data_IF_058529963409
#
_entry.id   IF_058529963409
#
_cell.length_a   1.000
_cell.length_b   1.000
_cell.length_c   1.000
_cell.angle_alpha   90.00
_cell.angle_beta   90.00
_cell.angle_gamma   90.00
#
_symmetry.space_group_name_H-M   'P 1'
#
loop_
_entity.id
_entity.type
_entity.pdbx_description
1 polymer ?
#
# COMPACT_ATOMS: atom_id res chain seq x y z
N UNK A 1 -46.09 30.39 1.36
CA UNK A 1 -45.48 30.44 2.95
C UNK A 1 -45.32 29.21 3.80
N UNK A 2 -46.51 28.14 4.32
CA UNK A 2 -46.02 26.96 4.91
C UNK A 2 -45.67 26.14 4.15
N UNK A 3 -46.28 26.22 2.53
CA UNK A 3 -45.77 25.02 2.07
C UNK A 3 -44.39 24.83 1.19
N UNK A 4 -44.56 25.99 0.62
CA UNK A 4 -42.59 26.76 -0.12
C UNK A 4 -41.53 26.13 1.32
N UNK A 5 -42.04 26.61 2.05
CA UNK A 5 -40.92 26.67 3.23
C UNK A 5 -40.58 24.83 3.08
N UNK A 6 -41.77 23.71 3.51
CA UNK A 6 -42.02 22.64 4.19
C UNK A 6 -40.97 22.11 2.68
N UNK A 7 -41.18 22.61 1.41
CA UNK A 7 -40.61 21.79 -0.06
C UNK A 7 -39.34 21.96 -0.15
N UNK A 8 -39.02 23.31 0.95
CA UNK A 8 -37.37 23.93 0.18
C UNK A 8 -36.64 22.69 1.70
N UNK A 9 -37.29 22.65 2.97
CA UNK A 9 -36.39 21.64 4.16
C UNK A 9 -36.49 20.40 3.53
N UNK A 10 -37.68 19.99 2.92
CA UNK A 10 -37.44 18.23 2.53
C UNK A 10 -36.19 18.49 1.24
N UNK A 11 -36.02 19.55 0.52
CA UNK A 11 -35.20 19.90 -0.77
C UNK A 11 -33.92 19.77 -0.01
N UNK A 12 -33.75 20.23 1.07
CA UNK A 12 -32.04 20.38 1.95
C UNK A 12 -31.67 19.02 2.55
N UNK A 13 -32.61 18.11 3.05
CA UNK A 13 -32.25 16.54 3.68
C UNK A 13 -31.83 15.86 2.78
N UNK A 14 -32.87 15.84 1.89
CA UNK A 14 -32.51 14.70 0.52
C UNK A 14 -31.03 15.23 0.16
N UNK A 15 -30.58 16.70 -0.32
CA UNK A 15 -29.28 16.60 -0.66
C UNK A 15 -28.04 16.27 0.24
N UNK A 16 -28.78 16.25 1.79
CA UNK A 16 -27.44 16.13 2.48
C UNK A 16 -27.36 14.53 2.54
N UNK A 17 -28.69 13.88 2.29
CA UNK A 17 -28.74 11.83 2.16
C UNK A 17 -27.37 11.87 1.79
N UNK A 18 -26.66 10.73 2.21
CA UNK A 18 -25.62 10.00 1.65
C UNK A 18 -25.85 9.32 0.35
N UNK A 19 -25.70 8.52 -0.43
CA UNK A 19 -26.10 7.78 -1.82
C UNK A 19 -25.40 6.95 -1.32
N UNK A 20 -25.61 5.43 -1.96
CA UNK A 20 -25.32 4.46 -1.96
C UNK A 20 -24.33 3.71 -2.40
N UNK A 21 -22.94 3.43 -1.85
CA UNK A 21 -21.73 3.53 -2.89
C UNK A 21 -21.71 2.41 -3.98
N UNK A 22 -21.11 2.62 -5.14
CA UNK A 22 -21.20 1.63 -6.30
C UNK A 22 -20.03 0.42 -5.98
N UNK A 23 -20.28 -0.78 -6.69
CA UNK A 23 -18.74 -1.23 -6.54
C UNK A 23 -17.63 -0.96 -6.99
N UNK A 24 -17.57 -0.12 -7.84
CA UNK A 24 -16.13 0.21 -8.36
C UNK A 24 -15.80 1.28 -7.64
N UNK A 25 -15.99 1.86 -6.39
CA UNK A 25 -16.04 2.49 -5.21
C UNK A 25 -15.20 1.76 -4.15
N UNK A 26 -15.58 0.04 -4.50
CA UNK A 26 -14.87 -0.75 -3.79
C UNK A 26 -14.03 -0.59 -3.72
N UNK A 27 -12.61 -0.72 -2.52
CA UNK A 27 -11.18 -1.07 -3.53
C UNK A 27 -10.85 -2.36 -3.11
N UNK A 28 -11.84 -3.19 -3.22
CA UNK A 28 -11.72 -5.18 -3.23
C UNK A 28 -10.55 -5.50 -1.95
N UNK A 29 -10.12 -4.61 -1.68
CA UNK A 29 -8.69 -4.65 -0.73
C UNK A 29 -9.09 -5.53 1.05
N UNK A 30 -10.39 -5.34 1.45
CA UNK A 30 -11.36 -5.98 2.28
C UNK A 30 -11.03 -4.70 3.41
N UNK A 31 -10.67 -3.54 3.54
CA UNK A 31 -10.61 -2.39 4.14
C UNK A 31 -11.54 -1.95 5.15
N UNK A 32 -11.39 -1.75 6.32
CA UNK A 32 -12.21 -1.22 7.35
C UNK A 32 -12.43 -0.37 8.31
N UNK A 33 -12.98 0.80 8.05
CA UNK A 33 -14.28 0.74 7.13
C UNK A 33 -14.12 0.79 5.80
N UNK A 34 -14.64 -0.17 4.79
CA UNK A 34 -14.70 0.18 3.90
C UNK A 34 -15.92 1.31 2.91
N UNK A 35 -16.31 1.77 1.49
CA UNK A 35 -16.87 2.65 1.73
C UNK A 35 -18.15 2.23 2.25
N UNK A 36 -18.48 1.04 2.13
CA UNK A 36 -19.83 1.23 2.48
C UNK A 36 -20.55 0.55 4.08
N UNK A 37 -19.79 0.52 4.90
CA UNK A 37 -19.13 0.75 6.42
C UNK A 37 -19.51 2.34 6.34
N UNK A 38 -18.60 3.11 5.80
CA UNK A 38 -18.44 4.51 6.07
C UNK A 38 -20.35 5.00 5.24
N UNK A 39 -20.60 4.58 4.39
CA UNK A 39 -22.03 4.97 3.98
C UNK A 39 -23.27 4.63 5.31
N UNK A 40 -22.98 3.54 5.59
CA UNK A 40 -23.86 3.00 6.99
C UNK A 40 -23.90 3.88 7.85
N UNK A 41 -22.82 4.24 8.15
CA UNK A 41 -22.77 5.38 9.16
C UNK A 41 -23.02 6.55 8.96
N UNK A 42 -23.11 7.00 7.81
CA UNK A 42 -23.16 8.54 7.52
C UNK A 42 -25.08 8.32 7.18
N UNK A 43 -25.17 7.24 6.94
CA UNK A 43 -27.00 6.80 6.79
C UNK A 43 -27.47 7.07 8.36
N UNK A 44 -27.03 5.86 8.95
CA UNK A 44 -27.39 6.73 10.64
C UNK A 44 -27.57 7.68 11.38
N UNK A 45 -26.24 8.84 11.11
CA UNK A 45 -26.49 9.55 11.42
C UNK A 45 -27.04 10.70 10.49
N UNK A 46 -27.56 10.88 9.18
CA UNK A 46 -28.41 11.66 8.89
C UNK A 46 -29.94 11.15 9.19
N UNK A 47 -30.03 9.86 9.48
CA UNK A 47 -31.42 9.18 10.12
C UNK A 47 -32.12 9.87 11.36
N UNK A 48 -30.78 9.91 12.31
CA UNK A 48 -30.77 10.64 13.01
C UNK A 48 -30.94 12.21 13.64
N UNK A 49 -30.14 12.85 12.30
CA UNK A 49 -30.65 14.16 12.66
C UNK A 49 -31.95 14.83 11.90
N UNK A 50 -32.57 14.00 10.56
CA UNK A 50 -34.04 13.82 10.52
C UNK A 50 -34.81 13.39 11.73
N UNK A 51 -34.77 12.65 12.03
CA UNK A 51 -35.69 12.49 13.18
C UNK A 51 -36.12 13.40 13.75
N UNK A 52 -34.67 14.28 14.18
CA UNK A 52 -34.53 15.41 15.78
C UNK A 52 -34.81 16.86 14.85
N UNK A 53 -35.36 16.88 13.63
CA UNK A 53 -34.88 17.87 12.75
C UNK A 53 -33.84 19.18 12.54
N UNK A 54 -32.34 18.28 13.54
CA UNK A 54 -31.30 19.12 13.47
C UNK A 54 -30.05 18.68 12.84
N UNK A 55 -29.87 19.41 11.59
CA UNK A 55 -28.61 19.34 10.63
C UNK A 55 -27.52 19.36 11.21
N UNK A 56 -27.36 20.65 12.42
CA UNK A 56 -25.87 20.23 12.95
C UNK A 56 -25.03 19.16 13.81
N UNK A 57 -26.68 18.23 13.94
CA UNK A 57 -26.08 16.77 14.00
C UNK A 57 -25.14 15.92 12.94
N UNK A 58 -25.25 16.60 11.98
CA UNK A 58 -24.63 16.38 10.31
C UNK A 58 -23.35 16.52 10.25
N UNK A 59 -22.73 17.83 10.85
CA UNK A 59 -21.60 18.64 10.72
C UNK A 59 -21.13 17.87 12.40
N UNK A 60 -19.58 17.07 11.77
CA UNK A 60 -18.69 16.28 12.92
C UNK A 60 -18.34 17.60 13.71
N UNK A 61 -18.42 17.18 14.70
CA UNK A 61 -17.65 18.05 16.09
C UNK A 61 -17.08 18.90 15.71
N UNK A 62 -17.48 20.34 15.42
CA UNK A 62 -16.40 21.51 15.39
C UNK A 62 -16.07 21.74 16.45
N UNK A 63 -15.05 20.81 17.24
CA UNK A 63 -14.11 20.77 18.32
C UNK A 63 -12.63 20.99 17.79
N UNK A 64 -12.53 22.75 17.96
CA UNK A 64 -10.70 22.89 17.09
C UNK A 64 -9.76 21.40 17.84
N UNK A 65 -9.57 20.90 16.53
CA UNK A 65 -8.44 19.97 16.65
C UNK A 65 -8.02 20.16 17.82
N UNK A 66 -7.39 19.50 19.10
CA UNK A 66 -6.38 19.57 19.81
C UNK A 66 -4.81 19.47 18.79
N UNK A 67 -4.19 20.26 18.81
CA UNK A 67 -2.68 20.55 18.08
C UNK A 67 -2.32 19.28 17.97
N UNK A 68 -2.26 18.33 16.91
CA UNK A 68 -2.05 17.15 16.19
C UNK A 68 -3.02 16.46 15.23
N UNK A 69 -3.23 17.47 14.14
CA UNK A 69 -4.30 16.35 13.10
C UNK A 69 -3.34 16.12 12.30
N UNK A 70 -3.62 14.55 12.12
CA UNK A 70 -3.19 13.49 11.47
C UNK A 70 -3.38 13.75 10.22
N UNK A 71 -2.61 13.46 9.25
CA UNK A 71 -2.47 13.84 7.51
C UNK A 71 -3.32 13.11 6.98
N UNK A 72 -3.68 11.93 7.87
CA UNK A 72 -4.86 10.35 6.98
C UNK A 72 -6.01 10.97 7.92
N UNK A 73 -7.20 10.38 7.28
CA UNK A 73 -8.26 10.03 8.38
C UNK A 73 -8.63 8.16 7.30
N UNK A 74 -9.14 7.64 7.69
CA UNK A 74 -9.88 6.16 7.41
C UNK A 74 -11.39 6.88 6.80
N UNK A 75 -11.77 7.89 7.09
CA UNK A 75 -13.25 8.70 6.73
C UNK A 75 -13.13 9.65 5.65
N UNK A 76 -12.46 10.02 5.85
CA UNK A 76 -11.98 11.80 4.87
C UNK A 76 -10.35 11.51 3.68
N UNK A 77 -10.67 11.77 2.59
CA UNK A 77 -9.71 11.94 1.42
C UNK A 77 -8.90 13.31 1.96
N UNK A 78 -7.50 13.21 2.27
CA UNK A 78 -6.43 13.99 2.41
C UNK A 78 -5.94 14.21 0.76
N UNK A 79 -5.85 15.54 0.37
CA UNK A 79 -5.27 15.44 -1.34
C UNK A 79 -3.73 15.70 -0.42
N UNK A 80 -2.80 15.31 -1.57
CA UNK A 80 -1.29 14.73 -2.05
C UNK A 80 -0.99 15.77 -2.87
N UNK A 81 0.29 16.52 -3.04
CA UNK A 81 0.45 16.98 -4.50
C UNK A 81 1.89 15.99 -4.80
N UNK A 82 1.36 15.61 -5.98
CA UNK A 82 2.78 14.83 -6.45
C UNK A 82 4.21 15.48 -6.87
N UNK A 83 4.88 15.12 -6.54
CA UNK A 83 6.54 15.89 -6.57
C UNK A 83 6.94 15.74 -7.70
N UNK A 84 7.09 14.26 -8.31
CA UNK A 84 8.08 13.67 -9.29
C UNK A 84 7.31 12.14 -9.90
N UNK A 85 7.50 11.72 -10.68
CA UNK A 85 7.24 10.52 -11.29
C UNK A 85 8.74 10.14 -11.84
N UNK A 86 9.54 8.79 -11.47
CA UNK A 86 10.38 7.92 -11.86
C UNK A 86 9.80 6.68 -12.71
N UNK A 87 10.28 6.96 -13.93
CA UNK A 87 9.57 5.60 -15.08
C UNK A 87 10.66 4.58 -14.01
N UNK A 88 10.41 3.15 -14.21
CA UNK A 88 11.09 2.56 -13.31
C UNK A 88 11.32 1.23 -14.54
N UNK A 89 10.48 1.08 -15.57
CA UNK A 89 10.26 0.20 -16.40
C UNK A 89 8.92 0.53 -17.34
N UNK A 90 8.87 -0.35 -18.72
CA UNK A 90 7.94 0.20 -19.58
C UNK A 90 6.76 0.61 -18.94
N UNK A 91 6.01 -0.59 -18.01
CA UNK A 91 4.77 -0.39 -17.47
C UNK A 91 4.13 0.00 -15.73
N UNK A 92 5.43 0.40 -15.52
CA UNK A 92 5.98 0.72 -13.83
C UNK A 92 6.94 1.88 -13.26
N UNK A 93 6.06 2.85 -12.30
CA UNK A 93 6.75 3.70 -11.99
C UNK A 93 6.83 4.29 -10.81
N UNK A 94 7.66 4.92 -9.94
CA UNK A 94 7.81 5.36 -8.58
C UNK A 94 6.76 6.89 -8.50
N UNK A 95 6.05 6.96 -7.84
CA UNK A 95 5.63 8.34 -7.65
C UNK A 95 5.97 8.77 -6.20
N UNK A 96 6.15 10.17 -6.16
CA UNK A 96 6.63 10.72 -5.13
C UNK A 96 5.82 11.82 -4.76
N UNK A 97 5.33 12.02 -3.24
CA UNK A 97 4.01 12.50 -2.91
C UNK A 97 4.79 13.69 -2.33
N UNK A 98 4.27 15.10 -2.26
CA UNK A 98 5.27 15.84 -0.79
C UNK A 98 4.08 16.03 0.38
N UNK A 99 4.86 15.73 1.12
CA UNK A 99 3.88 15.86 2.59
C UNK A 99 4.67 16.99 3.51
N UNK A 100 4.35 17.80 4.49
CA UNK A 100 4.75 18.67 4.87
C UNK A 100 5.98 18.61 5.73
N UNK A 101 6.82 19.64 5.58
CA UNK A 101 8.26 19.22 5.91
C UNK A 101 8.76 18.47 7.20
N UNK A 102 8.07 18.36 8.25
CA UNK A 102 8.33 17.55 9.67
C UNK A 102 7.09 16.95 9.16
N UNK A 103 6.50 16.32 8.63
CA UNK A 103 5.52 15.39 8.86
C UNK A 103 5.87 14.34 8.30
N UNK A 104 5.58 13.06 8.73
CA UNK A 104 5.58 11.67 8.28
C UNK A 104 3.90 11.12 7.88
N UNK A 105 3.93 10.34 6.73
CA UNK A 105 2.29 9.59 6.41
C UNK A 105 2.05 9.36 8.25
N UNK A 106 2.66 8.55 8.58
CA UNK A 106 2.49 7.75 10.28
C UNK A 106 1.89 6.58 9.63
N UNK A 107 2.01 5.65 8.84
CA UNK A 107 1.87 4.24 8.68
C UNK A 107 2.75 3.38 9.36
N UNK A 108 2.15 2.64 9.53
CA UNK A 108 2.69 1.63 10.04
C UNK A 108 2.72 -0.04 9.55
N UNK A 109 3.88 -1.04 9.33
CA UNK A 109 4.57 -1.93 8.77
C UNK A 109 3.63 -2.71 7.79
N UNK A 110 3.21 -2.43 6.37
CA UNK A 110 2.51 -3.48 5.70
C UNK A 110 1.12 -2.74 5.86
N UNK A 111 0.85 -1.40 6.31
CA UNK A 111 -0.56 -0.46 6.09
C UNK A 111 -0.41 0.39 4.76
N UNK A 112 -1.64 0.05 4.14
CA UNK A 112 -1.62 1.02 2.93
C UNK A 112 -2.76 2.03 2.69
N UNK A 113 -2.86 3.04 1.87
CA UNK A 113 -3.53 4.21 1.79
C UNK A 113 -4.52 3.65 0.26
N UNK A 114 -5.93 3.83 0.55
CA UNK A 114 -6.69 4.09 -0.61
C UNK A 114 -6.44 5.46 -1.59
N UNK A 115 -6.04 5.26 -2.90
CA UNK A 115 -6.25 6.14 -4.03
C UNK A 115 -7.73 6.00 -4.05
N UNK A 116 -8.26 7.61 -4.36
CA UNK A 116 -9.56 7.84 -5.35
C UNK A 116 -9.62 8.34 -6.45
N UNK A 117 -10.24 8.32 -7.48
CA UNK A 117 -10.05 9.09 -8.65
C UNK A 117 -11.48 9.01 -9.22
N UNK A 118 -11.67 9.88 -9.88
CA UNK A 118 -13.01 9.47 -11.28
C UNK A 118 -12.49 9.37 -12.75
N UNK A 119 -13.52 8.76 -13.23
CA UNK A 119 -13.00 7.36 -14.36
C UNK A 119 -14.30 7.65 -15.52
N UNK A 120 -14.63 8.66 -16.03
CA UNK A 120 -15.79 8.72 -17.21
C UNK A 120 -16.84 8.96 -16.17
N UNK A 121 -16.76 9.48 -14.73
CA UNK A 121 -17.78 10.03 -14.63
C UNK A 121 -18.22 8.37 -12.85
N UNK A 122 -17.67 7.46 -13.30
CA UNK A 122 -17.36 6.80 -12.49
C UNK A 122 -15.93 6.60 -10.73
N UNK A 123 -16.02 7.20 -10.00
CA UNK A 123 -15.27 7.01 -8.69
C UNK A 123 -15.17 5.41 -8.96
N UNK A 124 -13.20 5.47 -8.64
CA UNK A 124 -12.67 3.76 -8.52
C UNK A 124 -11.54 4.91 -7.78
N UNK A 125 -11.65 3.60 -6.64
CA UNK A 125 -10.59 3.31 -5.66
C UNK A 125 -9.76 2.12 -5.50
N UNK A 126 -8.82 2.36 -5.54
CA UNK A 126 -7.38 1.26 -5.18
C UNK A 126 -6.39 1.61 -3.98
N UNK A 127 -5.93 0.45 -3.84
CA UNK A 127 -5.29 0.37 -2.49
C UNK A 127 -3.38 0.18 -2.95
N UNK A 128 -3.10 0.65 -2.57
CA UNK A 128 -1.60 0.99 -2.34
C UNK A 128 -0.59 1.17 -1.43
N UNK A 129 0.54 0.10 -1.44
CA UNK A 129 1.34 0.35 0.04
C UNK A 129 2.65 1.05 -0.45
N UNK A 130 3.09 2.16 0.45
CA UNK A 130 4.07 3.30 0.12
C UNK A 130 5.43 2.38 0.34
N UNK A 131 5.96 2.60 -0.11
CA UNK A 131 7.93 1.93 -0.73
C UNK A 131 8.75 2.79 0.11
N UNK A 132 8.21 4.11 0.50
CA UNK A 132 9.04 4.77 1.04
C UNK A 132 9.49 4.38 2.79
N UNK A 133 10.39 4.25 3.66
CA UNK A 133 10.87 4.53 4.99
C UNK A 133 9.59 5.01 6.21
N UNK A 134 8.96 3.96 6.77
CA UNK A 134 8.09 4.73 8.13
C UNK A 134 8.44 5.82 8.04
N UNK A 135 9.54 6.32 8.94
CA UNK A 135 9.46 7.66 9.44
C UNK A 135 10.04 8.30 8.50
N UNK A 136 10.14 7.90 7.03
CA UNK A 136 10.47 9.64 5.99
C UNK A 136 9.38 10.48 6.09
N UNK A 137 9.95 11.93 6.46
CA UNK A 137 9.34 13.63 6.79
C UNK A 137 9.80 14.27 5.29
N UNK A 138 8.50 14.82 5.14
CA UNK A 138 8.21 15.70 4.13
C UNK A 138 7.82 14.89 2.83
N UNK A 139 7.89 13.45 2.51
CA UNK A 139 7.69 12.44 1.47
C UNK A 139 6.96 11.83 1.76
N UNK A 140 5.97 10.84 0.78
CA UNK A 140 5.75 9.25 0.23
C UNK A 140 5.92 9.29 -1.13
N UNK A 141 6.28 7.78 -0.89
CA UNK A 141 6.40 6.85 -2.51
C UNK A 141 5.84 5.74 -2.81
N UNK A 142 5.09 5.78 -4.02
CA UNK A 142 4.22 4.46 -4.29
C UNK A 142 5.05 4.28 -5.67
N UNK A 143 5.38 2.46 -5.29
CA UNK A 143 5.85 2.05 -6.66
C UNK A 143 4.44 1.23 -7.57
N UNK A 144 3.83 1.84 -8.64
CA UNK A 144 2.31 1.41 -9.21
C UNK A 144 2.59 1.31 -10.62
N UNK A 145 2.53 -0.21 -10.94
CA UNK A 145 2.15 -1.07 -11.99
C UNK A 145 1.09 -0.63 -12.98
N UNK A 146 1.09 0.21 -14.22
CA UNK A 146 -0.09 0.51 -15.02
C UNK A 146 -0.64 -0.44 -15.90
N UNK A 147 -1.84 -0.74 -15.83
CA UNK A 147 -2.32 -2.05 -16.15
C UNK A 147 -3.04 -1.87 -17.39
N UNK A 148 -2.83 -2.16 -18.74
CA UNK A 148 -4.04 -1.89 -19.72
C UNK A 148 -5.26 -1.88 -19.64
N UNK A 149 -6.00 -3.03 -19.20
CA UNK A 149 -6.95 -3.39 -18.33
C UNK A 149 -7.51 -2.35 -16.99
N UNK A 150 -6.63 -2.35 -16.32
CA UNK A 150 -6.91 -1.65 -15.33
C UNK A 150 -7.98 -0.19 -14.84
N UNK A 151 -9.03 -0.20 -14.33
CA UNK A 151 -9.50 1.41 -14.37
C UNK A 151 -9.00 2.53 -14.17
N UNK A 152 -7.81 1.93 -12.94
CA UNK A 152 -7.08 3.38 -12.45
C UNK A 152 -6.02 3.81 -13.47
N UNK A 153 -5.64 2.89 -14.20
CA UNK A 153 -4.27 3.29 -14.82
C UNK A 153 -4.50 4.33 -15.95
N UNK A 154 -5.32 4.37 -16.93
CA UNK A 154 -5.27 5.70 -17.44
C UNK A 154 -5.64 6.49 -17.08
N UNK A 155 -6.02 6.76 -15.19
CA UNK A 155 -6.27 7.96 -14.81
C UNK A 155 -4.59 8.77 -14.29
N UNK A 156 -4.06 7.42 -13.50
CA UNK A 156 -2.41 7.82 -13.18
C UNK A 156 -1.73 8.14 -14.28
N UNK A 157 -1.64 7.57 -15.72
CA UNK A 157 -1.21 8.03 -16.70
C UNK A 157 -1.09 9.50 -16.97
N UNK A 158 -2.24 10.10 -16.83
CA UNK A 158 -2.58 11.82 -17.10
C UNK A 158 -1.48 12.29 -16.07
N UNK A 159 -1.79 12.21 -15.36
CA UNK A 159 -0.49 12.80 -13.84
C UNK A 159 0.31 13.57 -14.14
N UNK A 160 0.61 14.80 -13.85
CA UNK A 160 1.79 15.71 -14.10
C UNK A 160 2.53 15.86 -12.71
N UNK A 161 3.54 16.51 -12.44
CA UNK A 161 4.19 17.38 -11.28
C UNK A 161 3.24 18.15 -11.17
N UNK A 162 2.77 18.78 -10.05
CA UNK A 162 2.20 19.25 -9.38
C UNK A 162 0.66 18.91 -9.44
N UNK A 163 -0.07 18.08 -9.36
CA UNK A 163 -1.33 17.45 -9.77
C UNK A 163 -1.41 17.03 -8.14
N UNK A 164 -2.93 17.68 -8.00
CA UNK A 164 -3.52 16.97 -6.37
C UNK A 164 -4.17 15.60 -6.31
N UNK A 165 -3.59 14.59 -5.89
CA UNK A 165 -4.08 13.57 -5.59
C UNK A 165 -4.66 12.84 -4.25
N UNK A 166 -5.79 12.26 -4.39
CA UNK A 166 -7.03 12.26 -2.75
C UNK A 166 -6.92 10.57 -1.94
N UNK A 167 -5.99 10.92 -1.29
CA UNK A 167 -5.42 9.57 -0.43
C UNK A 167 -6.42 9.45 0.58
N UNK A 168 -7.18 8.33 1.22
CA UNK A 168 -7.74 7.91 2.84
C UNK A 168 -6.56 6.52 3.29
N UNK A 169 -6.70 6.84 4.76
CA UNK A 169 -6.04 5.34 5.03
C UNK A 169 -5.19 6.01 6.71
N UNK A 170 -4.87 5.41 7.52
CA UNK A 170 -4.26 4.10 6.78
C UNK A 170 -5.55 2.96 7.10
N UNK A 171 -4.94 2.14 6.10
CA UNK A 171 -5.38 0.48 6.25
C UNK A 171 -4.89 -0.84 6.16
N UNK A 172 -5.05 -1.58 6.82
CA UNK A 172 -4.50 -2.87 6.80
C UNK A 172 -3.26 -2.93 7.98
N UNK A 173 -2.20 -3.86 7.93
CA UNK A 173 -1.35 -3.29 8.75
C UNK A 173 -0.30 -5.12 8.35
N UNK A 174 0.98 -4.85 8.80
CA UNK A 174 1.58 -6.51 9.26
C UNK A 174 2.20 -6.09 10.50
N UNK A 175 1.58 -6.77 11.76
CA UNK A 175 1.94 -6.57 12.96
C UNK A 175 3.29 -7.57 13.07
N UNK A 176 4.21 -6.77 13.37
CA UNK A 176 5.96 -7.17 13.74
C UNK A 176 6.24 -5.98 14.83
N UNK A 177 7.16 -6.78 15.37
CA UNK A 177 7.79 -6.42 16.64
C UNK A 177 9.53 -6.49 16.02
N UNK A 178 10.22 -6.09 16.79
CA UNK A 178 11.69 -6.45 16.77
C UNK A 178 12.00 -7.88 17.43
N UNK A 179 12.80 -8.44 16.60
CA UNK A 179 13.22 -10.04 17.12
C UNK A 179 11.57 -11.10 17.32
N UNK A 180 10.93 -11.22 16.26
CA UNK A 180 9.58 -11.43 16.61
C UNK A 180 9.58 -13.03 15.82
N UNK A 181 10.67 -13.05 15.04
CA UNK A 181 10.32 -13.94 13.95
C UNK A 181 12.46 -14.43 14.26
N UNK A 182 12.52 -15.65 13.91
CA UNK A 182 13.87 -16.12 13.97
C UNK A 182 14.53 -16.51 12.58
N UNK A 183 13.10 -16.21 11.78
CA UNK A 183 13.58 -16.48 9.95
C UNK A 183 11.88 -16.02 9.52
N UNK A 184 11.71 -15.05 8.65
CA UNK A 184 11.37 -14.51 8.15
C UNK A 184 11.06 -14.42 6.50
N UNK A 185 10.04 -15.60 5.95
CA UNK A 185 10.00 -15.38 4.28
C UNK A 185 9.12 -14.71 3.82
N UNK A 186 9.75 -13.79 3.13
CA UNK A 186 8.76 -13.16 2.51
C UNK A 186 8.79 -13.13 0.53
N UNK A 187 7.78 -13.61 0.44
CA UNK A 187 7.16 -13.63 -1.53
C UNK A 187 6.85 -12.55 -1.57
N UNK A 188 7.08 -12.11 -2.93
CA UNK A 188 6.67 -11.14 -3.74
C UNK A 188 6.44 -11.35 -4.96
N UNK A 189 5.58 -11.07 -5.93
CA UNK A 189 5.57 -10.82 -6.83
C UNK A 189 5.08 -9.74 -8.08
N UNK A 190 5.83 -8.71 -8.62
CA UNK A 190 5.67 -7.89 -9.45
C UNK A 190 5.85 -6.84 -8.18
N UNK A 191 4.81 -5.83 -8.50
CA UNK A 191 4.57 -4.74 -7.32
C UNK A 191 3.96 -4.98 -5.91
N UNK A 192 3.78 -6.19 -5.65
CA UNK A 192 3.57 -7.02 -4.69
C UNK A 192 4.71 -6.83 -3.73
N UNK A 193 6.07 -6.29 -4.20
CA UNK A 193 7.05 -6.33 -3.53
C UNK A 193 6.92 -4.55 -2.64
N UNK A 194 5.77 -4.12 -2.39
CA UNK A 194 6.07 -2.76 -2.28
C UNK A 194 5.42 -2.56 -0.53
N UNK A 195 4.96 -3.89 0.32
CA UNK A 195 4.93 -3.86 1.52
C UNK A 195 5.88 -4.24 2.14
N UNK A 196 7.11 -5.26 1.83
CA UNK A 196 8.27 -5.66 1.77
C UNK A 196 9.96 -4.58 1.99
N UNK A 197 9.38 -3.71 1.17
CA UNK A 197 10.42 -2.68 1.17
C UNK A 197 10.38 -1.85 2.46
N UNK A 198 9.51 -1.06 2.91
CA UNK A 198 9.84 -0.77 4.61
C UNK A 198 9.92 -1.81 5.41
N UNK A 199 9.25 -3.22 5.18
CA UNK A 199 9.61 -4.02 6.61
C UNK A 199 11.25 -4.37 6.57
N UNK A 200 11.47 -4.89 5.26
CA UNK A 200 13.23 -5.37 5.25
C UNK A 200 14.01 -4.22 5.56
N UNK A 201 13.52 -2.59 5.16
CA UNK A 201 14.48 -1.49 5.79
C UNK A 201 14.55 -1.45 7.09
N UNK A 202 13.01 -1.41 7.80
CA UNK A 202 12.74 -1.70 9.21
C UNK A 202 13.65 -2.51 10.35
N UNK A 203 13.65 -3.96 9.58
CA UNK A 203 14.46 -5.10 10.35
C UNK A 203 16.07 -4.66 10.07
N UNK A 204 16.33 -4.33 9.10
CA UNK A 204 17.89 -3.94 8.49
C UNK A 204 18.59 -2.55 9.75
N UNK A 205 17.82 -1.51 9.28
CA UNK A 205 17.83 -0.11 10.48
C UNK A 205 18.01 -0.96 11.86
N UNK A 206 17.76 -1.59 12.79
CA UNK A 206 17.71 -2.05 13.83
C UNK A 206 18.94 -2.76 14.30
N UNK A 207 19.82 -2.45 15.00
CA UNK A 207 21.39 -2.96 15.43
C UNK A 207 20.65 -4.30 16.00
N UNK A 208 19.49 -3.96 17.10
CA UNK A 208 19.42 -5.27 18.07
C UNK A 208 18.49 -6.34 17.25
N UNK A 209 18.01 -6.36 15.44
CA UNK A 209 17.64 -7.10 15.20
C UNK A 209 18.43 -8.65 14.76
N UNK A 210 17.60 -9.58 15.19
CA UNK A 210 18.43 -10.75 14.83
C UNK A 210 17.33 -11.80 13.86
N UNK A 211 16.24 -11.40 13.59
CA UNK A 211 15.27 -12.34 12.52
C UNK A 211 16.26 -11.86 11.19
N UNK A 212 16.48 -13.14 10.76
CA UNK A 212 16.76 -13.21 9.37
C UNK A 212 15.48 -13.69 8.35
N UNK A 213 16.34 -12.90 7.00
CA UNK A 213 14.65 -12.71 6.06
C UNK A 213 14.93 -13.29 4.95
N UNK A 214 14.35 -14.54 4.20
CA UNK A 214 14.26 -14.29 2.91
C UNK A 214 13.69 -13.97 1.91
N UNK A 215 13.97 -13.02 0.78
CA UNK A 215 12.91 -12.61 0.46
C UNK A 215 13.35 -13.47 -1.00
N UNK A 216 11.99 -13.95 -1.44
CA UNK A 216 11.92 -14.18 -2.91
C UNK A 216 10.77 -13.26 -3.85
N UNK A 217 11.58 -12.69 -4.56
CA UNK A 217 10.87 -11.58 -5.65
C UNK A 217 10.70 -12.86 -6.79
N UNK A 218 9.34 -12.53 -7.69
CA UNK A 218 8.65 -12.94 -8.74
C UNK A 218 8.93 -11.86 -9.74
N UNK A 219 9.60 -11.95 -11.13
CA UNK A 219 9.18 -10.61 -11.94
C UNK A 219 9.08 -11.83 -13.54
N UNK A 220 8.81 -10.92 -14.77
CA UNK A 220 8.89 -11.30 -16.12
C UNK A 220 10.27 -11.75 -16.17
N UNK A 221 10.94 -10.38 -16.44
CA UNK A 221 12.45 -10.67 -16.98
C UNK A 221 13.52 -10.03 -15.96
N UNK A 222 14.71 -9.94 -15.46
CA UNK A 222 15.66 -9.21 -15.19
C UNK A 222 15.23 -7.39 -15.17
N UNK A 223 14.75 -6.89 -16.65
CA UNK A 223 14.14 -5.74 -16.90
C UNK A 223 13.51 -5.21 -16.06
N UNK A 224 12.34 -5.84 -15.31
CA UNK A 224 11.29 -5.73 -14.60
C UNK A 224 11.81 -5.74 -13.31
N UNK A 225 12.88 -5.88 -12.78
CA UNK A 225 13.15 -5.69 -11.33
C UNK A 225 12.90 -4.39 -11.33
N UNK A 226 12.21 -3.66 -10.25
CA UNK A 226 12.01 -2.71 -9.68
C UNK A 226 13.02 -2.69 -8.45
N UNK A 227 13.64 -0.77 -8.52
CA UNK A 227 14.34 -0.67 -6.94
C UNK A 227 15.58 -1.50 -6.72
N UNK A 228 16.46 -2.12 -7.87
CA UNK A 228 17.64 -2.91 -7.67
C UNK A 228 18.72 -2.64 -6.95
N UNK A 229 18.90 -1.33 -6.98
CA UNK A 229 19.98 -0.49 -5.95
C UNK A 229 19.64 -0.82 -4.46
N UNK A 230 18.53 -0.93 -4.05
CA UNK A 230 17.85 -0.96 -2.98
C UNK A 230 17.83 -2.74 -2.41
N UNK A 231 17.47 -3.51 -3.26
CA UNK A 231 17.64 -4.98 -3.34
C UNK A 231 19.22 -5.23 -2.91
N UNK A 232 19.85 -4.60 -3.59
CA UNK A 232 21.52 -5.22 -3.80
C UNK A 232 22.06 -4.61 -2.64
N UNK A 233 21.35 -3.21 -1.85
CA UNK A 233 21.91 -2.98 -0.26
C UNK A 233 21.73 -3.81 0.59
N UNK A 234 20.68 -4.09 0.67
CA UNK A 234 19.79 -5.00 1.47
C UNK A 234 20.32 -6.48 1.61
N UNK A 235 20.67 -7.03 0.43
CA UNK A 235 21.38 -8.25 -0.12
C UNK A 235 22.87 -8.30 0.89
N UNK A 236 23.24 -7.27 1.81
CA UNK A 236 24.65 -7.07 1.92
C UNK A 236 24.90 -7.23 3.44
N UNK A 237 23.62 -7.35 4.15
CA UNK A 237 23.41 -7.62 5.38
C UNK A 237 23.50 -9.18 5.43
N UNK A 238 23.94 -9.19 6.91
CA UNK A 238 24.61 -11.26 7.43
C UNK A 238 23.07 -11.53 7.31
N UNK A 239 22.09 -10.80 7.79
CA UNK A 239 20.80 -11.61 8.07
C UNK A 239 19.58 -11.27 7.04
N UNK A 240 19.95 -10.80 5.94
CA UNK A 240 19.16 -10.98 4.65
C UNK A 240 19.70 -11.52 3.45
N UNK A 241 19.21 -12.66 3.21
CA UNK A 241 19.13 -13.42 1.88
C UNK A 241 18.20 -13.05 0.51
N UNK A 242 18.52 -13.07 -0.48
CA UNK A 242 17.53 -12.69 -1.74
C UNK A 242 17.18 -13.88 -2.99
N UNK A 243 15.96 -14.30 -3.43
CA UNK A 243 15.94 -14.88 -4.13
C UNK A 243 15.46 -14.37 -5.54
N UNK A 244 15.34 -14.48 -7.19
CA UNK A 244 14.87 -13.74 -8.02
C UNK A 244 14.12 -14.92 -8.49
N UNK A 245 12.97 -15.22 -9.08
CA UNK A 245 11.98 -16.04 -9.73
C UNK A 245 11.34 -14.68 -11.57
N UNK A 246 12.44 -15.46 -12.29
CA UNK A 246 12.02 -14.69 -13.41
C UNK A 246 11.21 -15.66 -14.47
N UNK A 247 10.24 -15.53 -14.79
CA UNK A 247 9.30 -16.03 -15.69
C UNK A 247 9.31 -16.22 -16.94
N UNK A 248 9.97 -15.15 -17.50
CA UNK A 248 9.93 -14.99 -19.10
C UNK A 248 11.57 -14.72 -19.48
N UNK A 249 12.37 -14.71 -18.26
CA UNK A 249 14.00 -15.06 -18.88
C UNK A 249 14.46 -15.95 -19.65
N UNK A 250 15.04 -15.68 -20.78
CA UNK A 250 15.49 -16.47 -21.54
C UNK A 250 16.54 -17.10 -21.10
N UNK A 251 17.92 -16.68 -20.83
CA UNK A 251 18.62 -17.45 -19.99
C UNK A 251 19.67 -16.49 -18.85
N UNK A 252 20.40 -17.36 -17.85
CA UNK A 252 21.35 -16.89 -16.79
C UNK A 252 22.02 -16.13 -17.40
N UNK A 253 23.04 -16.91 -18.04
CA UNK A 253 23.73 -16.01 -19.03
C UNK A 253 23.89 -14.30 -19.16
N UNK A 254 22.68 -14.17 -19.33
CA UNK A 254 22.45 -12.72 -19.77
C UNK A 254 22.15 -11.53 -18.56
N UNK A 255 21.95 -12.27 -17.44
CA UNK A 255 22.29 -11.84 -16.01
C UNK A 255 23.43 -10.88 -15.82
N UNK A 256 23.90 -10.12 -15.08
CA UNK A 256 25.14 -9.57 -14.73
C UNK A 256 24.99 -10.85 -13.20
N UNK A 257 26.80 -11.10 -12.69
CA UNK A 257 26.81 -12.41 -11.98
C UNK A 257 26.29 -12.28 -10.82
N UNK A 258 26.01 -10.78 -10.33
CA UNK A 258 25.23 -10.92 -8.62
C UNK A 258 24.20 -11.32 -8.89
N UNK A 259 23.12 -11.54 -9.83
CA UNK A 259 21.96 -11.78 -10.21
C UNK A 259 21.86 -13.36 -10.34
N UNK A 260 22.97 -13.52 -11.63
CA UNK A 260 23.04 -14.99 -11.66
C UNK A 260 22.72 -16.19 -11.11
N UNK A 261 23.45 -16.29 -9.71
CA UNK A 261 23.74 -17.38 -8.68
C UNK A 261 22.08 -17.35 -7.62
N UNK A 262 21.32 -16.39 -7.46
CA UNK A 262 20.17 -16.15 -6.69
C UNK A 262 19.34 -15.91 -7.96
N UNK A 263 19.29 -16.22 -8.65
CA UNK A 263 18.26 -16.27 -9.94
C UNK A 263 17.44 -17.60 -10.91
N UNK A 264 16.42 -18.40 -10.26
CA UNK A 264 15.51 -19.03 -10.61
C UNK A 264 15.06 -18.92 -11.67
N UNK A 265 14.75 -19.62 -12.98
CA UNK A 265 14.29 -19.67 -14.35
C UNK A 265 12.66 -20.16 -14.21
N UNK A 266 11.56 -19.71 -14.57
CA UNK A 266 10.18 -20.08 -15.12
C UNK A 266 9.73 -19.51 -13.66
N UNK A 267 8.31 -20.09 -13.26
CA UNK A 267 7.11 -19.69 -12.09
C UNK A 267 7.68 -19.87 -11.03
N UNK A 268 7.29 -19.56 -9.85
CA UNK A 268 7.16 -20.01 -8.38
C UNK A 268 6.59 -21.30 -8.58
N UNK A 269 7.29 -22.35 -8.03
CA UNK A 269 6.37 -23.84 -7.70
C UNK A 269 6.79 -24.21 -6.68
N UNK A 270 6.70 -25.56 -6.38
CA UNK A 270 7.23 -26.03 -4.51
C UNK A 270 8.42 -26.28 -4.78
N UNK A 271 8.80 -27.02 -5.69
CA UNK A 271 10.19 -27.51 -5.95
C UNK A 271 11.50 -26.06 -5.68
N UNK A 272 10.85 -25.01 -6.38
CA UNK A 272 11.64 -23.84 -6.08
C UNK A 272 11.82 -23.19 -4.40
N UNK A 273 9.98 -23.11 -3.71
CA UNK A 273 10.27 -23.56 -2.53
C UNK A 273 11.07 -23.85 -1.64
N UNK A 274 10.36 -24.97 -1.91
CA UNK A 274 11.54 -26.01 -0.83
C UNK A 274 13.29 -26.06 -1.11
N UNK A 275 13.79 -26.17 -2.33
CA UNK A 275 15.23 -25.02 -2.33
C UNK A 275 15.45 -23.97 -1.28
N UNK A 276 14.50 -23.26 -1.67
CA UNK A 276 14.43 -21.84 -0.77
C UNK A 276 14.57 -22.01 0.39
N UNK A 277 13.50 -22.91 0.79
CA UNK A 277 13.46 -22.91 2.41
C UNK A 277 14.49 -23.92 2.94
N UNK A 278 15.36 -24.78 2.26
CA UNK A 278 16.13 -25.54 2.24
C UNK A 278 17.74 -24.99 2.71
N UNK A 279 17.83 -23.34 2.02
CA UNK A 279 19.26 -23.05 2.10
C UNK A 279 18.62 -22.35 3.09
N UNK A 280 17.30 -21.55 4.13
CA UNK A 280 17.07 -21.41 5.52
C UNK A 280 17.72 -21.79 6.56
N UNK A 281 18.06 -22.84 6.57
CA UNK A 281 18.51 -23.81 7.57
C UNK A 281 19.59 -23.94 8.34
N UNK A 282 20.33 -22.94 7.56
CA UNK A 282 22.29 -23.12 7.86
C UNK A 282 22.32 -22.49 9.60
N UNK A 283 20.96 -21.96 10.19
CA UNK A 283 21.60 -21.42 11.64
C UNK A 283 20.80 -22.38 13.12
N UNK A 284 20.99 -23.72 12.61
CA UNK A 284 20.94 -24.75 13.90
C UNK A 284 22.00 -24.03 15.04
N UNK A 285 21.93 -23.12 15.59
CA UNK A 285 23.56 -22.77 16.20
C UNK A 285 22.74 -21.37 17.83
N UNK A 286 22.36 -22.50 18.42
CA UNK A 286 21.59 -21.82 20.45
C UNK A 286 21.07 -21.11 20.25
N UNK A 287 19.76 -21.75 20.70
CA UNK A 287 18.90 -21.59 21.85
C UNK A 287 17.59 -20.96 21.54
N UNK A 288 17.04 -21.93 21.89
CA UNK A 288 15.35 -21.55 21.18
C UNK A 288 14.23 -21.20 19.93
N UNK A 289 13.60 -22.27 19.83
CA UNK A 289 12.54 -22.60 18.60
C UNK A 289 12.35 -21.13 18.00
N UNK A 290 13.04 -20.40 17.38
CA UNK A 290 12.59 -19.04 16.89
C UNK A 290 11.54 -19.29 15.99
N UNK A 291 10.29 -18.75 15.80
CA UNK A 291 9.27 -18.93 15.11
C UNK A 291 9.27 -18.85 13.59
N UNK A 292 8.72 -19.65 12.29
CA UNK A 292 8.91 -18.97 10.95
C UNK A 292 7.47 -18.27 10.99
N UNK A 293 7.92 -16.80 10.55
CA UNK A 293 7.25 -16.21 9.63
C UNK A 293 7.03 -16.17 8.49
N UNK A 294 6.09 -16.04 7.36
CA UNK A 294 6.06 -16.33 6.07
C UNK A 294 5.01 -14.93 6.19
N UNK A 295 5.14 -13.96 4.55
CA UNK A 295 4.42 -13.18 4.43
C UNK A 295 4.21 -13.42 2.90
N UNK A 296 3.59 -13.37 2.23
CA UNK A 296 3.12 -13.73 0.99
C UNK A 296 2.39 -12.35 -0.01
N UNK A 297 2.62 -11.70 -0.80
CA UNK A 297 1.78 -10.62 -1.43
C UNK A 297 2.26 -11.40 -2.95
N UNK A 298 0.82 -11.03 -3.84
CA UNK A 298 0.52 -10.90 -5.19
C UNK A 298 -0.01 -9.85 -5.31
N UNK A 299 0.73 -9.05 -6.71
CA UNK A 299 -0.30 -7.67 -6.90
C UNK A 299 -1.52 -8.50 -8.31
N UNK A 300 -1.06 -9.22 -8.75
CA UNK A 300 -1.98 -9.96 -9.82
C UNK A 300 -3.72 -9.69 -9.51
N UNK A 301 -4.13 -9.27 -8.84
CA UNK A 301 -5.36 -8.72 -8.46
C UNK A 301 -5.59 -7.38 -9.23
#
# INVERSE_FOLDING_TARGET
>A
MHREDEEEEESAWARLRPREPLVSECCGSGCRPCVFDTYRQQLDSWTRARARGDISLLRGDGRPAVRNEAILSTESFSAFQLESVEVLTEDTCLYRFKLPVSASLGLGLGQHLVLRSDVEGLQVQRAYTPVSPVHAEGYCEFLIKLRHDGMMSPYIKTWKEGDLVEWRGPFGGFPYAPNKFGQLLMIASGTGIAPMIPLLQHITDNEEEETFVTLVCCFRTYKDIYMKTFLQEQSRFWNVNTFFVLSKQESLDSLPWSYREKTHLGRLNLDTLKTVVESCHVLEGKGSPRHLGTLAFDSST
#
